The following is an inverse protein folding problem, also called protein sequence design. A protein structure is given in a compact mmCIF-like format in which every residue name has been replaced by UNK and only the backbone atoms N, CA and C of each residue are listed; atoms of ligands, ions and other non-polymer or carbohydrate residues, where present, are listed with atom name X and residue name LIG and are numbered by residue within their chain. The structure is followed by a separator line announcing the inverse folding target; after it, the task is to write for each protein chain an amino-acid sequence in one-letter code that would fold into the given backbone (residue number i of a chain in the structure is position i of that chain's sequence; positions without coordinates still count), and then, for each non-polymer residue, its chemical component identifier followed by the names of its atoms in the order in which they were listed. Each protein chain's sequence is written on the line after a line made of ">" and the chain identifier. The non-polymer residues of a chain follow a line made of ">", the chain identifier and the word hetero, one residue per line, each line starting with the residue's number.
data_IF_848776857271
#
_entry.id   IF_848776857271
#
_cell.length_a   1.000
_cell.length_b   1.000
_cell.length_c   1.000
_cell.angle_alpha   90.00
_cell.angle_beta   90.00
_cell.angle_gamma   90.00
#
_symmetry.space_group_name_H-M   'P 1'
#
loop_
_entity.id
_entity.type
_entity.pdbx_description
1 polymer ?
#
# COMPACT_ATOMS: atom_id res chain seq x y z
N UNK A 1 29.52 7.30 0.50
CA UNK A 1 29.53 7.17 -0.85
C UNK A 1 30.43 7.36 -1.82
N UNK A 2 31.51 6.15 -1.90
CA UNK A 2 32.49 6.80 -2.87
C UNK A 2 32.53 6.56 -4.46
N UNK A 3 33.17 7.23 -5.28
CA UNK A 3 32.88 7.51 -6.42
C UNK A 3 33.30 6.12 -7.07
N UNK A 4 32.55 5.89 -7.87
CA UNK A 4 32.92 4.74 -8.85
C UNK A 4 34.40 4.67 -9.63
N UNK A 5 34.78 3.90 -10.14
CA UNK A 5 35.80 3.54 -10.60
C UNK A 5 36.16 4.56 -12.39
N UNK A 6 35.28 4.48 -12.92
CA UNK A 6 34.43 4.93 -14.06
C UNK A 6 34.33 6.55 -13.85
N UNK A 7 34.06 7.08 -12.59
CA UNK A 7 34.12 8.48 -12.39
C UNK A 7 35.48 9.52 -12.33
N UNK A 8 35.79 8.30 -11.48
CA UNK A 8 37.81 8.44 -11.39
C UNK A 8 38.55 9.26 -12.47
N UNK A 9 38.11 7.86 -13.51
CA UNK A 9 39.10 7.83 -14.63
C UNK A 9 38.63 9.32 -15.50
N UNK A 10 36.96 9.31 -15.35
CA UNK A 10 36.64 10.69 -16.37
C UNK A 10 36.99 11.94 -15.88
N UNK A 11 37.14 11.92 -14.63
CA UNK A 11 37.81 12.99 -13.69
C UNK A 11 39.08 13.23 -14.14
N UNK A 12 40.20 12.02 -13.72
CA UNK A 12 41.75 12.52 -14.28
C UNK A 12 41.84 12.62 -15.86
N UNK A 13 40.98 12.43 -16.76
CA UNK A 13 40.89 12.69 -18.27
C UNK A 13 40.70 14.18 -18.71
N UNK A 14 39.48 14.68 -17.77
CA UNK A 14 39.06 16.04 -17.88
C UNK A 14 40.42 17.30 -17.29
N UNK A 15 40.74 16.56 -15.96
CA UNK A 15 42.41 17.47 -15.59
C UNK A 15 43.07 17.32 -16.23
N UNK A 16 43.65 16.51 -16.78
CA UNK A 16 45.05 16.17 -17.81
C UNK A 16 44.91 16.79 -19.06
N UNK A 17 43.62 16.64 -19.89
CA UNK A 17 43.24 17.15 -21.05
C UNK A 17 42.51 18.21 -21.51
N UNK A 18 41.73 18.14 -20.74
CA UNK A 18 40.32 19.18 -20.58
C UNK A 18 39.25 18.62 -21.36
N UNK A 19 39.38 17.37 -21.93
CA UNK A 19 38.14 17.00 -22.62
C UNK A 19 37.00 16.20 -22.08
N UNK A 20 35.46 16.63 -21.98
CA UNK A 20 35.25 16.50 -21.47
C UNK A 20 33.93 15.63 -21.78
N UNK A 21 33.42 14.37 -21.68
CA UNK A 21 33.03 12.89 -22.38
C UNK A 21 31.52 13.37 -21.79
N UNK A 22 31.40 14.08 -20.93
CA UNK A 22 29.71 13.90 -20.73
C UNK A 22 28.98 14.71 -21.36
N UNK A 23 29.56 16.47 -21.99
CA UNK A 23 28.80 16.78 -23.57
C UNK A 23 28.99 16.04 -24.33
N UNK A 24 29.53 14.79 -24.77
CA UNK A 24 29.55 14.26 -25.94
C UNK A 24 28.31 13.09 -25.85
N UNK A 25 28.15 13.21 -24.60
CA UNK A 25 26.99 12.03 -24.28
C UNK A 25 25.23 12.66 -25.02
N UNK A 26 24.93 12.19 -25.38
CA UNK A 26 23.36 12.36 -25.93
C UNK A 26 22.58 12.67 -24.80
N UNK A 27 21.58 13.96 -25.12
CA UNK A 27 20.94 14.52 -23.85
C UNK A 27 19.70 13.66 -23.68
N UNK A 28 19.32 13.53 -22.60
CA UNK A 28 18.64 12.64 -21.78
C UNK A 28 17.09 13.88 -22.11
N UNK A 29 16.21 13.46 -22.28
CA UNK A 29 14.87 14.32 -22.32
C UNK A 29 14.34 14.61 -20.56
N UNK A 30 14.26 15.82 -20.34
CA UNK A 30 13.69 16.00 -18.80
C UNK A 30 12.44 15.31 -18.04
N UNK A 31 12.07 14.74 -18.93
CA UNK A 31 10.75 13.98 -18.46
C UNK A 31 11.40 12.15 -18.33
N UNK A 32 10.79 11.78 -17.74
CA UNK A 32 11.14 10.52 -17.19
C UNK A 32 10.50 9.45 -18.71
N UNK A 33 11.42 8.78 -19.71
CA UNK A 33 11.54 7.79 -20.21
C UNK A 33 11.07 6.64 -19.85
N UNK A 34 10.53 6.24 -18.91
CA UNK A 34 9.93 4.86 -18.48
C UNK A 34 8.72 4.55 -18.67
N UNK A 35 8.15 3.48 -19.49
CA UNK A 35 6.81 2.76 -19.58
C UNK A 35 5.90 3.19 -17.95
N UNK A 36 5.18 3.83 -18.44
CA UNK A 36 3.89 3.86 -17.20
C UNK A 36 3.20 2.80 -17.34
N UNK A 37 3.08 2.27 -16.86
CA UNK A 37 2.23 1.36 -16.21
C UNK A 37 0.54 1.27 -15.64
N UNK A 38 -0.08 1.06 -15.98
CA UNK A 38 -1.76 1.31 -14.88
C UNK A 38 -1.54 0.29 -13.74
N UNK A 39 -2.01 0.77 -12.95
CA UNK A 39 -2.36 -0.34 -11.93
C UNK A 39 -3.10 -1.65 -11.96
N UNK A 40 -2.45 -2.68 -11.65
CA UNK A 40 -2.90 -4.27 -11.42
C UNK A 40 -4.60 -3.91 -10.81
N UNK A 41 -5.45 -5.34 -11.10
CA UNK A 41 -6.29 -5.63 -10.16
C UNK A 41 -6.53 -5.71 -8.75
N UNK A 42 -5.30 -6.46 -8.14
CA UNK A 42 -4.95 -6.22 -6.99
C UNK A 42 -4.66 -4.81 -6.17
N UNK A 43 -3.83 -4.24 -7.13
CA UNK A 43 -3.21 -2.86 -6.43
C UNK A 43 -4.80 -1.77 -6.13
N UNK A 44 -5.70 -2.46 -7.57
CA UNK A 44 -6.81 -1.50 -7.60
C UNK A 44 -7.89 -1.79 -6.62
N UNK A 45 -8.00 -3.37 -5.90
CA UNK A 45 -8.86 -3.38 -5.08
C UNK A 45 -8.52 -3.07 -3.37
N UNK A 46 -6.89 -2.93 -3.61
CA UNK A 46 -6.08 -2.34 -2.17
C UNK A 46 -6.51 -0.72 -2.33
N UNK A 47 -6.45 -0.32 -3.54
CA UNK A 47 -6.78 1.14 -3.62
C UNK A 47 -8.38 1.71 -2.93
N UNK A 48 -9.12 0.67 -3.62
CA UNK A 48 -10.49 0.73 -3.66
C UNK A 48 -10.98 0.64 -1.34
N UNK A 49 -10.18 -0.36 -1.11
CA UNK A 49 -10.63 -0.15 0.52
C UNK A 49 -10.20 0.71 1.68
N UNK A 50 -8.79 1.32 1.29
CA UNK A 50 -7.98 2.48 1.59
C UNK A 50 -8.22 4.00 1.44
N UNK A 51 -8.41 4.09 -0.03
CA UNK A 51 -8.70 5.62 -0.60
C UNK A 51 -9.78 6.37 0.16
N UNK A 52 -10.60 6.04 0.40
CA UNK A 52 -12.46 6.52 0.84
C UNK A 52 -12.43 5.61 1.80
N UNK A 53 -12.61 5.97 3.36
CA UNK A 53 -13.02 5.25 4.16
C UNK A 53 -14.31 5.01 4.46
N UNK A 54 -14.92 4.89 3.63
CA UNK A 54 -16.25 4.43 3.34
C UNK A 54 -16.49 2.79 3.83
N UNK A 55 -17.73 2.65 4.40
CA UNK A 55 -17.72 1.23 4.68
C UNK A 55 -17.62 0.78 3.30
N UNK A 56 -17.15 -0.86 3.18
CA UNK A 56 -17.42 -1.59 1.92
C UNK A 56 -18.82 -1.48 1.95
N UNK A 57 -18.81 -2.51 0.44
CA UNK A 57 -20.58 -2.61 -0.11
C UNK A 57 -21.27 -3.52 0.89
N UNK A 58 -20.69 -4.72 1.57
CA UNK A 58 -21.05 -5.73 2.03
C UNK A 58 -21.42 -5.17 3.98
N UNK A 59 -20.57 -3.84 4.45
CA UNK A 59 -20.60 -3.16 4.81
C UNK A 59 -21.77 -2.37 5.53
N UNK A 60 -22.46 -2.13 4.14
CA UNK A 60 -23.00 -0.55 3.56
C UNK A 60 -24.78 -1.00 4.75
N UNK A 61 -25.14 -1.92 4.95
CA UNK A 61 -26.28 -2.81 5.35
C UNK A 61 -26.47 -2.42 6.56
N UNK A 62 -24.95 -2.44 7.41
CA UNK A 62 -25.28 -2.80 9.10
C UNK A 62 -25.94 -1.58 9.31
N UNK A 63 -26.75 -1.38 10.39
CA UNK A 63 -26.61 -0.24 10.74
C UNK A 63 -25.69 0.38 11.57
N UNK A 64 -25.45 1.77 12.00
CA UNK A 64 -25.17 2.39 12.69
C UNK A 64 -25.60 2.80 14.25
N UNK A 65 -26.36 1.45 14.18
CA UNK A 65 -26.51 1.22 15.77
C UNK A 65 -25.06 1.56 16.96
N UNK A 66 -24.89 2.89 17.79
CA UNK A 66 -24.64 3.36 18.80
C UNK A 66 -24.08 1.62 19.73
N UNK A 67 -24.78 0.95 19.56
CA UNK A 67 -24.68 -0.82 20.48
C UNK A 67 -23.61 -1.87 20.16
N UNK A 68 -22.73 -1.39 19.66
CA UNK A 68 -21.72 -2.33 18.73
C UNK A 68 -21.34 -3.24 20.60
N UNK A 69 -21.26 -2.60 21.34
CA UNK A 69 -21.01 -3.45 22.99
C UNK A 69 -22.02 -4.29 23.30
N UNK A 70 -23.33 -4.29 22.89
CA UNK A 70 -24.11 -4.86 23.07
C UNK A 70 -24.63 -6.62 23.09
N UNK A 71 -24.47 -6.88 21.41
CA UNK A 71 -24.27 -8.32 20.97
C UNK A 71 -23.06 -9.44 21.55
N UNK A 72 -22.97 -9.51 22.97
CA UNK A 72 -22.65 -10.59 23.93
C UNK A 72 -23.63 -11.15 23.55
N UNK A 73 -23.92 -11.88 22.72
CA UNK A 73 -25.21 -13.55 23.30
C UNK A 73 -24.32 -14.25 24.12
N UNK A 74 -25.45 -14.38 25.41
CA UNK A 74 -24.60 -15.74 26.24
C UNK A 74 -24.80 -16.75 25.38
N UNK A 75 -23.78 -17.47 25.76
CA UNK A 75 -23.66 -18.73 25.28
C UNK A 75 -24.59 -19.65 25.37
N UNK A 76 -25.04 -20.69 24.06
CA UNK A 76 -26.50 -20.98 24.06
C UNK A 76 -26.75 -21.74 25.65
N UNK A 77 -25.72 -22.40 26.15
CA UNK A 77 -25.91 -23.21 27.22
C UNK A 77 -27.09 -22.56 28.58
N UNK A 78 -26.73 -21.36 28.67
CA UNK A 78 -27.57 -20.59 29.55
C UNK A 78 -29.29 -20.70 29.59
N UNK A 79 -29.59 -20.77 28.12
CA UNK A 79 -30.75 -21.05 28.05
C UNK A 79 -31.44 -22.23 28.32
N UNK A 80 -30.77 -23.73 28.11
CA UNK A 80 -30.76 -24.81 28.41
C UNK A 80 -31.03 -25.16 29.94
N UNK A 81 -30.35 -24.38 30.86
CA UNK A 81 -30.14 -25.11 32.20
C UNK A 81 -31.25 -24.55 32.80
N UNK A 82 -31.71 -23.12 32.16
CA UNK A 82 -33.07 -22.85 33.05
C UNK A 82 -34.46 -23.18 33.09
N UNK A 83 -34.30 -24.46 31.62
CA UNK A 83 -35.67 -25.37 31.21
C UNK A 83 -35.34 -26.86 32.22
N UNK A 84 -34.12 -27.20 32.36
CA UNK A 84 -33.53 -28.09 33.19
C UNK A 84 -34.33 -28.29 34.90
N UNK A 85 -34.20 -27.01 35.48
CA UNK A 85 -34.46 -26.57 36.77
C UNK A 85 -36.22 -26.27 37.17
N UNK A 86 -36.57 -26.15 35.89
CA UNK A 86 -38.32 -26.28 36.32
C UNK A 86 -38.99 -27.42 36.35
N UNK A 87 -38.59 -28.04 36.44
CA UNK A 87 -39.22 -29.78 36.00
C UNK A 87 -39.00 -30.31 37.29
N UNK A 88 -40.20 -30.07 38.64
CA UNK A 88 -40.10 -30.98 39.52
C UNK A 88 -41.87 -31.16 39.70
#
# INVERSE_FOLDING_TARGET
>A
MSKSKARRKRDHVLRNTGRDVTRLRSTLPDFSIMERTTKTKKETLAKNHTKHKKRSPLERDIPLSRDRFYFNYPPIYTILLLRTASGR
#
